data_IF_969912920446
#
_entry.id   IF_969912920446
#
_cell.length_a   1.000
_cell.length_b   1.000
_cell.length_c   1.000
_cell.angle_alpha   90.00
_cell.angle_beta   90.00
_cell.angle_gamma   90.00
#
_symmetry.space_group_name_H-M   'P 1'
#
loop_
_entity.id
_entity.type
_entity.pdbx_description
1 polymer ?
#
# COMPACT_ATOMS: atom_id res chain seq x y z
N UNK A 1 -13.18 -27.68 -6.48
CA UNK A 1 -12.83 -26.73 -7.12
C UNK A 1 -13.73 -26.52 -8.49
N UNK A 2 -14.68 -27.28 -8.34
CA UNK A 2 -16.42 -27.53 -9.39
C UNK A 2 -17.19 -26.09 -8.54
N UNK A 3 -17.16 -25.49 -7.74
CA UNK A 3 -18.25 -24.73 -8.00
C UNK A 3 -17.95 -23.29 -9.08
N UNK A 4 -19.25 -23.74 -9.95
CA UNK A 4 -19.70 -22.96 -11.16
C UNK A 4 -19.48 -21.41 -10.63
N UNK A 5 -19.32 -20.36 -12.10
CA UNK A 5 -19.58 -19.21 -12.28
C UNK A 5 -20.40 -18.80 -11.23
N UNK A 6 -21.73 -19.37 -11.50
CA UNK A 6 -23.26 -19.68 -11.38
C UNK A 6 -23.19 -19.79 -9.49
N UNK A 7 -22.70 -20.77 -9.24
CA UNK A 7 -22.86 -21.20 -7.53
C UNK A 7 -22.00 -19.98 -7.01
N UNK A 8 -21.15 -19.69 -7.26
CA UNK A 8 -20.28 -17.91 -6.61
C UNK A 8 -20.90 -16.93 -6.79
N UNK A 9 -21.81 -16.35 -8.21
CA UNK A 9 -22.49 -15.22 -7.98
C UNK A 9 -23.56 -15.63 -6.97
N UNK A 10 -24.27 -17.13 -6.89
CA UNK A 10 -25.48 -17.23 -5.61
C UNK A 10 -25.27 -17.00 -4.60
N UNK A 11 -23.73 -17.25 -4.02
CA UNK A 11 -23.17 -16.65 -2.96
C UNK A 11 -22.87 -15.68 -2.30
N UNK A 12 -22.41 -14.80 -3.58
CA UNK A 12 -21.80 -13.29 -3.49
C UNK A 12 -23.28 -12.57 -3.13
N UNK A 13 -24.66 -13.19 -3.94
CA UNK A 13 -25.74 -12.53 -3.44
C UNK A 13 -26.26 -12.76 -2.75
N UNK A 14 -26.72 -13.97 -1.86
CA UNK A 14 -26.98 -14.32 -0.88
C UNK A 14 -26.23 -13.42 0.47
N UNK A 15 -24.51 -13.08 0.61
CA UNK A 15 -24.16 -12.44 1.54
C UNK A 15 -24.48 -11.04 1.20
N UNK A 16 -24.71 -9.91 -0.29
CA UNK A 16 -25.21 -8.71 -0.28
C UNK A 16 -26.45 -8.64 -0.09
N UNK A 17 -27.67 -9.31 0.28
CA UNK A 17 -29.14 -8.76 0.03
C UNK A 17 -29.23 -8.89 1.50
N UNK A 18 -28.55 -9.16 2.63
CA UNK A 18 -29.31 -8.86 3.69
C UNK A 18 -28.12 -7.09 4.46
N UNK A 19 -26.78 -7.13 3.90
CA UNK A 19 -26.04 -5.70 3.82
C UNK A 19 -26.83 -4.60 3.46
N UNK A 20 -27.40 -5.06 2.16
CA UNK A 20 -27.96 -3.48 1.37
C UNK A 20 -28.91 -3.34 1.98
N UNK A 21 -29.84 -3.67 2.63
CA UNK A 21 -31.29 -3.67 3.34
C UNK A 21 -30.48 -3.09 4.44
N UNK A 22 -29.67 -2.92 5.04
CA UNK A 22 -29.39 -2.24 6.24
C UNK A 22 -28.42 -1.43 6.20
N UNK A 23 -27.85 -1.18 4.63
CA UNK A 23 -27.40 0.23 4.51
C UNK A 23 -28.56 1.25 3.55
N UNK A 24 -29.04 0.65 3.38
CA UNK A 24 -30.89 1.13 3.01
C UNK A 24 -31.86 1.69 4.09
N UNK A 25 -31.56 0.99 5.16
CA UNK A 25 -32.21 1.27 6.16
C UNK A 25 -31.75 2.54 6.92
N UNK A 26 -30.39 2.87 6.96
CA UNK A 26 -29.47 3.45 7.76
C UNK A 26 -29.37 4.77 6.76
N UNK A 27 -30.06 4.91 5.89
CA UNK A 27 -30.01 5.87 4.31
C UNK A 27 -28.93 6.25 3.56
N UNK A 28 -27.99 5.41 3.48
CA UNK A 28 -26.85 5.81 2.94
C UNK A 28 -27.02 5.70 1.58
N UNK A 29 -26.78 6.14 0.54
CA UNK A 29 -26.11 6.09 -1.10
C UNK A 29 -25.45 5.26 -1.47
N UNK A 30 -25.27 4.23 -2.09
CA UNK A 30 -24.46 2.91 -2.55
C UNK A 30 -24.32 2.41 -3.38
N UNK A 31 -23.09 1.84 -4.15
CA UNK A 31 -23.30 0.94 -5.50
C UNK A 31 -22.36 -0.62 -4.27
N UNK A 32 -23.07 -1.72 -4.82
CA UNK A 32 -22.17 -3.11 -4.46
C UNK A 32 -21.78 -3.94 -5.67
N UNK A 33 -20.07 -3.89 -5.42
CA UNK A 33 -19.67 -4.77 -6.82
C UNK A 33 -19.15 -5.61 -6.00
N UNK A 34 -19.25 -7.32 -6.78
CA UNK A 34 -19.15 -8.63 -5.95
C UNK A 34 -17.92 -8.36 -7.31
N UNK A 35 -16.74 -9.34 -6.40
CA UNK A 35 -15.55 -9.61 -7.42
C UNK A 35 -15.58 -11.25 -6.85
N UNK A 36 -15.55 -12.24 -7.91
CA UNK A 36 -15.09 -13.54 -7.51
C UNK A 36 -14.19 -13.34 -8.31
N UNK A 37 -12.78 -14.12 -7.67
CA UNK A 37 -11.31 -14.40 -8.08
C UNK A 37 -11.82 -15.69 -9.36
N UNK A 38 -10.43 -14.83 -10.12
CA UNK A 38 -9.95 -15.98 -11.34
C UNK A 38 -9.90 -17.39 -10.59
N UNK A 39 -9.62 -18.51 -11.13
CA UNK A 39 -8.62 -19.79 -10.93
C UNK A 39 -7.74 -19.71 -11.07
N UNK A 40 -7.33 -19.13 -12.39
CA UNK A 40 -5.63 -18.54 -12.54
C UNK A 40 -5.34 -17.74 -11.39
N UNK A 41 -5.93 -16.72 -11.00
CA UNK A 41 -5.34 -15.77 -9.84
C UNK A 41 -5.59 -16.33 -8.64
N UNK A 42 -5.78 -17.23 -8.16
CA UNK A 42 -5.85 -17.77 -7.14
C UNK A 42 -4.66 -19.08 -7.04
N UNK A 43 -4.35 -19.80 -8.21
CA UNK A 43 -3.71 -20.63 -8.54
C UNK A 43 -1.97 -20.01 -8.61
N UNK A 44 -1.87 -19.22 -9.28
CA UNK A 44 -0.50 -17.85 -8.81
C UNK A 44 -0.64 -17.63 -7.75
N UNK A 45 -1.89 -16.96 -6.68
CA UNK A 45 -1.02 -17.06 -5.56
C UNK A 45 -1.03 -17.67 -4.76
N UNK A 46 -1.69 -19.15 -4.45
CA UNK A 46 -1.18 -20.39 -4.20
C UNK A 46 0.38 -20.78 -4.38
N UNK A 47 0.62 -20.99 -5.58
CA UNK A 47 1.82 -20.82 -5.97
C UNK A 47 3.33 -19.53 -5.64
N UNK A 48 3.10 -18.76 -5.32
CA UNK A 48 3.60 -17.83 -4.87
C UNK A 48 4.09 -17.26 -3.40
N UNK A 49 3.05 -17.70 -2.15
CA UNK A 49 2.84 -17.62 -1.42
C UNK A 49 2.85 -19.23 -0.45
N UNK A 50 2.84 -19.81 -0.95
CA UNK A 50 2.64 -21.45 -0.33
C UNK A 50 1.94 -21.84 0.85
N UNK A 51 0.84 -21.23 0.11
CA UNK A 51 -0.35 -21.07 1.37
C UNK A 51 -1.16 -22.58 0.97
N UNK A 52 -1.80 -23.06 1.48
CA UNK A 52 -3.02 -24.01 1.81
C UNK A 52 -4.13 -23.16 1.08
N UNK A 53 -5.17 -24.19 0.49
CA UNK A 53 -6.31 -23.53 -0.19
C UNK A 53 -7.18 -22.80 0.90
N UNK A 54 -7.04 -23.31 2.14
CA UNK A 54 -8.05 -23.07 2.74
C UNK A 54 -7.64 -21.77 3.81
N UNK A 55 -6.15 -21.51 3.44
CA UNK A 55 -6.05 -19.68 3.86
C UNK A 55 -6.17 -18.98 3.03
N UNK A 56 -7.06 -18.86 1.64
CA UNK A 56 -7.21 -17.89 0.73
C UNK A 56 -8.66 -17.44 1.19
N UNK A 57 -8.54 -16.05 2.27
CA UNK A 57 -9.50 -15.80 2.57
C UNK A 57 -10.11 -14.35 1.81
N UNK A 58 -9.63 -13.99 0.37
CA UNK A 58 -10.32 -13.23 -0.33
C UNK A 58 -10.84 -14.06 -1.71
N UNK A 59 -11.51 -15.11 -1.92
CA UNK A 59 -11.89 -16.01 -2.89
C UNK A 59 -13.32 -15.07 -3.28
N UNK A 60 -13.98 -14.65 -2.27
CA UNK A 60 -14.86 -14.32 -2.50
C UNK A 60 -14.50 -12.53 -2.23
N UNK A 61 -14.88 -11.52 -2.73
CA UNK A 61 -15.16 -10.08 -2.29
C UNK A 61 -16.06 -9.05 -3.09
N UNK A 62 -16.20 -8.23 -1.85
CA UNK A 62 -17.16 -6.92 -2.63
C UNK A 62 -17.04 -5.92 -2.61
N UNK A 63 -17.07 -4.81 -3.08
CA UNK A 63 -16.89 -3.32 -2.98
C UNK A 63 -17.70 -2.75 -2.71
N UNK A 64 -18.44 -2.27 -1.86
CA UNK A 64 -18.80 -1.03 -1.02
C UNK A 64 -18.70 0.54 -1.72
N UNK A 65 -19.17 1.36 -2.29
CA UNK A 65 -19.08 2.43 -2.74
C UNK A 65 -19.90 3.55 -2.44
N UNK A 66 -19.05 4.42 -1.74
CA UNK A 66 -20.73 5.26 -1.23
C UNK A 66 -20.61 6.56 -2.02
N UNK A 67 -22.19 7.43 -2.14
CA UNK A 67 -22.17 8.54 -2.60
C UNK A 67 -22.24 9.19 -1.64
N UNK A 68 -21.68 9.79 -0.99
CA UNK A 68 -21.57 10.35 -0.05
C UNK A 68 -20.78 11.63 -0.24
N UNK A 69 -21.00 12.85 0.45
CA UNK A 69 -19.96 14.33 0.26
C UNK A 69 -18.76 13.99 1.31
N UNK A 70 -17.74 15.25 0.90
CA UNK A 70 -16.44 14.90 1.41
C UNK A 70 -16.13 14.86 2.63
N UNK A 71 -17.42 15.59 3.18
CA UNK A 71 -16.99 16.11 4.85
C UNK A 71 -18.06 14.78 5.59
N UNK A 72 -18.53 13.84 5.18
CA UNK A 72 -18.93 12.56 5.58
C UNK A 72 -18.49 11.36 5.08
N UNK A 73 -17.37 11.82 4.35
CA UNK A 73 -17.04 10.37 3.45
C UNK A 73 -16.07 9.25 5.00
N UNK A 74 -15.51 9.74 5.57
CA UNK A 74 -15.10 9.10 6.81
C UNK A 74 -15.73 8.70 7.93
N UNK A 75 -16.92 9.26 8.30
CA UNK A 75 -18.07 8.94 8.74
C UNK A 75 -18.66 7.90 8.61
N UNK A 76 -19.05 8.03 7.31
CA UNK A 76 -20.00 7.20 6.72
C UNK A 76 -19.36 5.62 6.48
N UNK A 77 -18.05 5.74 5.73
CA UNK A 77 -17.27 4.51 5.82
C UNK A 77 -17.14 3.95 7.12
N UNK A 78 -17.15 4.57 8.35
CA UNK A 78 -16.97 4.00 9.07
C UNK A 78 -18.35 3.33 9.81
N UNK A 79 -19.59 3.75 9.49
CA UNK A 79 -20.76 3.46 10.23
C UNK A 79 -21.38 2.10 8.99
N UNK A 80 -20.61 1.91 7.70
CA UNK A 80 -20.84 0.63 7.42
C UNK A 80 -19.91 0.06 7.52
N UNK A 81 -18.33 -0.14 8.11
CA UNK A 81 -17.84 -1.16 9.01
C UNK A 81 -18.75 -1.18 10.04
N UNK A 82 -19.38 -0.48 10.91
CA UNK A 82 -20.09 -1.10 12.37
C UNK A 82 -21.38 -1.66 11.62
N UNK A 83 -22.27 -1.41 10.49
CA UNK A 83 -23.40 -2.39 10.39
C UNK A 83 -22.86 -3.70 9.93
N UNK A 84 -21.57 -4.28 8.86
CA UNK A 84 -21.04 -5.10 8.68
C UNK A 84 -20.86 -5.95 9.68
N UNK A 85 -19.92 -5.41 10.31
CA UNK A 85 -19.56 -5.75 11.83
C UNK A 85 -20.35 -6.53 12.64
N UNK A 86 -21.73 -5.42 12.97
CA UNK A 86 -22.86 -6.27 13.48
C UNK A 86 -23.61 -7.36 12.71
N UNK A 87 -23.03 -7.80 11.70
CA UNK A 87 -24.17 -8.82 11.20
C UNK A 87 -23.01 -10.12 10.95
N UNK A 88 -21.85 -10.01 10.52
CA UNK A 88 -20.86 -10.86 10.18
C UNK A 88 -19.52 -10.86 11.39
N UNK A 89 -19.46 -11.61 12.00
CA UNK A 89 -17.85 -11.48 12.66
C UNK A 89 -16.24 -11.31 12.09
N UNK A 90 -16.19 -10.41 11.94
CA UNK A 90 -14.38 -9.85 11.84
C UNK A 90 -13.63 -10.41 11.83
N UNK A 91 -12.29 -10.78 11.13
CA UNK A 91 -11.15 -11.27 11.49
C UNK A 91 -10.18 -9.94 11.73
N UNK A 92 -9.92 -9.61 12.68
CA UNK A 92 -9.52 -8.60 13.16
C UNK A 92 -7.92 -8.06 12.86
N UNK A 93 -7.24 -9.41 12.54
CA UNK A 93 -5.55 -9.56 12.06
C UNK A 93 -5.57 -9.38 10.21
N UNK A 94 -6.75 -9.03 9.96
CA UNK A 94 -6.77 -8.95 8.34
C UNK A 94 -7.90 -7.75 8.74
N UNK A 95 -7.86 -6.70 8.77
CA UNK A 95 -8.86 -4.82 9.25
C UNK A 95 -7.39 -4.31 8.40
N UNK A 96 -7.57 -3.41 7.45
CA UNK A 96 -6.67 -2.30 7.48
C UNK A 96 -7.53 -1.17 6.75
N UNK A 97 -6.69 0.05 7.62
CA UNK A 97 -7.41 1.12 7.74
C UNK A 97 -6.74 2.01 6.43
N UNK A 98 -6.77 2.67 5.82
CA UNK A 98 -6.15 3.31 4.58
C UNK A 98 -7.11 4.18 4.83
N UNK A 99 -8.16 4.86 5.32
CA UNK A 99 -8.96 6.44 5.16
C UNK A 99 -8.06 6.82 6.46
N UNK A 100 -8.03 6.73 7.74
CA UNK A 100 -7.65 6.76 8.82
C UNK A 100 -5.96 7.69 9.07
N UNK A 101 -5.16 6.65 7.62
CA UNK A 101 -3.95 6.69 7.13
C UNK A 101 -3.81 6.04 5.98
N UNK A 102 -3.91 7.24 4.89
CA UNK A 102 -3.82 7.13 3.95
C UNK A 102 -2.69 6.72 3.02
N UNK A 103 -2.53 6.07 1.98
CA UNK A 103 -1.42 5.57 0.97
C UNK A 103 -0.81 6.24 0.45
N UNK A 104 0.58 6.87 0.29
CA UNK A 104 1.53 7.60 -0.66
C UNK A 104 0.82 8.13 -1.46
N UNK A 105 0.12 7.06 -2.46
CA UNK A 105 -0.58 7.01 -3.45
C UNK A 105 -1.65 8.03 -3.67
N UNK A 106 -2.16 8.00 -2.77
CA UNK A 106 -3.49 9.00 -2.31
C UNK A 106 -4.94 7.60 -2.52
N UNK A 107 -4.46 6.45 -2.13
CA UNK A 107 -5.09 5.19 -2.15
C UNK A 107 -5.63 5.32 -0.63
N UNK A 108 -7.24 5.36 -0.82
CA UNK A 108 -8.06 5.39 0.82
C UNK A 108 -9.23 4.23 0.45
N UNK A 109 -9.21 3.20 1.38
CA UNK A 109 -10.16 2.15 2.08
C UNK A 109 -10.39 1.72 3.34
N UNK A 110 -11.32 1.15 3.53
CA UNK A 110 -11.28 -0.26 4.59
C UNK A 110 -11.58 -1.14 4.00
N UNK A 111 -10.36 -2.17 4.60
CA UNK A 111 -10.27 -3.89 4.13
C UNK A 111 -10.94 -4.32 5.06
N UNK A 112 -11.97 -4.79 5.64
CA UNK A 112 -12.28 -6.24 6.22
C UNK A 112 -12.24 -7.14 5.63
N UNK A 113 -12.01 -8.51 6.37
CA UNK A 113 -12.62 -10.08 6.31
C UNK A 113 -13.27 -10.78 7.19
N UNK A 114 -14.31 -10.82 7.09
CA UNK A 114 -15.38 -11.52 7.75
C UNK A 114 -15.71 -13.31 7.71
N UNK A 115 -16.76 -13.04 8.46
CA UNK A 115 -17.33 -14.56 8.36
C UNK A 115 -18.68 -14.48 7.67
N UNK A 116 -18.88 -14.94 6.36
CA UNK A 116 -19.93 -14.49 5.93
C UNK A 116 -21.36 -16.04 5.93
N UNK A 117 -21.99 -16.31 5.36
CA UNK A 117 -22.59 -17.92 5.12
C UNK A 117 -21.66 -18.77 4.42
N UNK A 118 -22.38 -19.70 5.30
CA UNK A 118 -21.83 -21.59 5.08
C UNK A 118 -20.32 -21.19 5.69
N UNK A 119 -20.06 -20.44 6.51
CA UNK A 119 -18.38 -20.21 7.23
C UNK A 119 -17.15 -20.16 6.20
N UNK A 120 -17.84 -19.22 4.79
CA UNK A 120 -16.75 -18.40 4.21
C UNK A 120 -16.26 -17.39 4.54
N UNK A 121 -14.92 -16.86 4.24
CA UNK A 121 -14.48 -15.96 4.43
C UNK A 121 -15.11 -15.03 3.30
N UNK A 122 -15.19 -13.16 3.71
CA UNK A 122 -15.43 -12.89 2.43
C UNK A 122 -14.79 -11.14 2.78
N UNK A 123 -13.66 -11.10 1.73
CA UNK A 123 -13.59 -9.47 1.82
C UNK A 123 -14.16 -8.70 1.39
N UNK A 124 -14.48 -7.56 1.96
CA UNK A 124 -15.37 -6.28 2.01
C UNK A 124 -14.08 -4.91 1.91
N UNK A 125 -14.38 -4.21 1.19
CA UNK A 125 -13.60 -3.27 0.93
C UNK A 125 -15.10 -1.79 0.71
N UNK A 126 -14.96 -1.23 1.67
CA UNK A 126 -15.42 0.21 2.09
C UNK A 126 -15.10 1.16 1.29
N UNK A 127 -15.49 2.17 0.35
CA UNK A 127 -14.66 3.45 0.02
C UNK A 127 -16.08 4.51 -0.78
N UNK A 128 -15.67 5.61 -0.45
CA UNK A 128 -16.87 6.98 -1.46
C UNK A 128 -16.09 6.55 -2.97
N UNK A 129 -17.20 7.71 -4.11
CA UNK A 129 -17.30 6.84 -5.05
C UNK A 129 -15.53 7.84 -5.54
N UNK A 130 -15.10 8.79 -4.63
CA UNK A 130 -13.91 9.85 -4.86
C UNK A 130 -13.06 8.84 -4.61
N UNK A 131 -12.74 8.15 -3.39
CA UNK A 131 -12.07 6.73 -2.88
C UNK A 131 -11.84 6.02 -4.56
N UNK A 132 -12.77 5.14 -4.31
CA UNK A 132 -12.80 4.48 -5.66
C UNK A 132 -12.09 5.15 -6.71
N UNK A 133 -13.00 6.20 -7.65
CA UNK A 133 -11.92 6.80 -8.95
C UNK A 133 -10.54 6.89 -8.28
N UNK A 134 -9.98 7.50 -7.47
CA UNK A 134 -8.71 7.29 -7.26
C UNK A 134 -7.70 6.12 -7.04
N UNK A 135 -8.39 5.33 -6.47
CA UNK A 135 -8.14 3.58 -6.96
C UNK A 135 -8.34 3.20 -8.01
N UNK A 136 -8.68 3.76 -8.98
CA UNK A 136 -9.17 3.08 -10.33
C UNK A 136 -8.25 3.78 -11.58
N UNK A 137 -7.98 4.81 -10.99
CA UNK A 137 -7.13 5.78 -11.83
C UNK A 137 -5.95 6.41 -11.32
N UNK A 138 -5.60 6.33 -10.27
CA UNK A 138 -4.39 6.46 -9.93
C UNK A 138 -4.45 7.99 -9.35
N UNK A 139 -2.83 8.32 -9.13
CA UNK A 139 -2.54 9.19 -8.82
C UNK A 139 -2.81 10.55 -10.00
N UNK A 140 -3.43 10.08 -10.76
CA UNK A 140 -3.90 11.80 -11.88
C UNK A 140 -5.43 12.05 -11.65
N UNK A 141 -6.13 11.12 -10.64
CA UNK A 141 -7.93 11.46 -10.19
C UNK A 141 -7.20 12.10 -8.74
N UNK A 142 -6.29 11.82 -7.62
CA UNK A 142 -6.03 12.15 -6.85
C UNK A 142 -5.81 13.67 -7.27
N UNK A 143 -5.33 14.30 -8.24
CA UNK A 143 -5.49 16.03 -8.17
C UNK A 143 -6.26 16.54 -8.77
N UNK A 144 -7.34 15.87 -9.35
CA UNK A 144 -8.85 16.45 -9.93
C UNK A 144 -9.14 16.76 -8.27
N UNK A 145 -9.30 16.05 -7.18
CA UNK A 145 -9.98 16.29 -5.99
C UNK A 145 -9.37 17.23 -4.93
N UNK A 146 -8.18 17.31 -5.27
CA UNK A 146 -7.41 18.01 -4.18
C UNK A 146 -7.17 20.04 -4.47
N UNK A 147 -8.07 20.20 -5.88
CA UNK A 147 -7.97 21.97 -6.20
C UNK A 147 -6.84 22.52 -6.44
N UNK A 148 -6.14 22.04 -6.73
CA UNK A 148 -4.56 22.60 -7.56
C UNK A 148 -3.88 23.26 -5.97
N UNK A 149 -3.81 22.68 -5.15
CA UNK A 149 -2.92 22.95 -4.20
C UNK A 149 -2.32 21.56 -3.88
N UNK A 150 -0.93 21.16 -4.62
CA UNK A 150 -0.27 20.44 -4.60
C UNK A 150 1.06 20.70 -3.45
N UNK A 151 0.63 19.72 -2.67
CA UNK A 151 1.23 19.93 -1.05
C UNK A 151 2.26 18.25 -1.67
N UNK A 152 3.22 18.88 -0.97
CA UNK A 152 4.52 17.88 -1.13
C UNK A 152 4.51 16.61 -1.72
N UNK A 153 3.45 15.72 -1.53
CA UNK A 153 3.81 14.13 -1.73
C UNK A 153 3.87 14.23 -3.92
N UNK A 154 3.43 14.86 -4.25
CA UNK A 154 3.51 15.25 -5.67
C UNK A 154 4.76 15.99 -6.03
N UNK A 155 5.25 17.24 -5.53
CA UNK A 155 6.30 17.68 -5.77
C UNK A 155 7.56 16.81 -5.59
N UNK A 156 7.45 16.13 -4.40
CA UNK A 156 8.34 14.60 -4.20
C UNK A 156 8.36 13.86 -5.29
N UNK A 157 7.43 13.36 -5.67
CA UNK A 157 7.16 12.60 -7.08
C UNK A 157 7.82 12.78 -8.21
N UNK A 158 7.02 14.38 -8.27
CA UNK A 158 7.59 15.27 -9.71
C UNK A 158 9.22 15.23 -9.83
N UNK A 159 9.71 16.02 -9.02
CA UNK A 159 11.42 15.76 -8.69
C UNK A 159 11.99 14.61 -8.74
N UNK A 160 11.68 13.27 -7.93
CA UNK A 160 11.41 12.46 -8.30
C UNK A 160 11.81 11.76 -10.42
N UNK A 161 10.76 12.24 -10.44
CA UNK A 161 10.78 11.74 -12.12
C UNK A 161 11.73 12.54 -12.95
N UNK A 162 11.84 13.79 -12.27
CA UNK A 162 12.54 14.97 -13.09
C UNK A 162 13.98 14.12 -12.90
N UNK A 163 14.50 14.46 -11.55
CA UNK A 163 15.82 13.67 -11.46
C UNK A 163 16.16 12.23 -11.82
N UNK A 164 15.36 11.62 -12.27
CA UNK A 164 15.55 10.50 -13.35
C UNK A 164 15.60 10.48 -14.57
N UNK A 165 14.72 11.34 -15.30
CA UNK A 165 14.60 12.03 -16.84
C UNK A 165 16.37 12.77 -16.75
N UNK A 166 16.46 13.77 -16.31
CA UNK A 166 17.85 14.50 -16.38
C UNK A 166 18.74 13.46 -16.45
N UNK A 167 18.79 11.98 -15.45
CA UNK A 167 19.70 11.12 -16.04
C UNK A 167 19.86 10.51 -17.58
N UNK A 168 20.49 10.89 -18.34
CA UNK A 168 20.21 10.42 -19.85
C UNK A 168 20.66 9.37 -20.57
N UNK A 169 20.45 8.14 -19.37
CA UNK A 169 20.50 6.97 -20.12
C UNK A 169 19.84 5.92 -18.86
N UNK A 170 18.60 6.37 -18.78
CA UNK A 170 17.98 5.27 -18.08
C UNK A 170 16.57 4.45 -19.13
N UNK A 171 16.64 3.37 -20.12
CA UNK A 171 15.38 3.04 -20.50
C UNK A 171 14.17 3.78 -19.88
N UNK A 172 13.02 4.34 -20.87
CA UNK A 172 12.23 4.93 -20.15
C UNK A 172 10.90 3.73 -19.17
N UNK A 173 11.40 2.35 -19.77
CA UNK A 173 10.44 1.23 -19.62
C UNK A 173 11.19 0.72 -17.80
N UNK A 174 12.08 0.85 -17.83
CA UNK A 174 12.92 0.45 -16.30
C UNK A 174 12.82 1.17 -15.28
N UNK A 175 12.49 2.83 -15.60
CA UNK A 175 11.86 3.97 -15.41
C UNK A 175 10.29 3.67 -14.56
N UNK A 176 9.17 3.13 -15.54
CA UNK A 176 8.19 3.04 -15.13
C UNK A 176 8.39 2.06 -14.20
N UNK A 177 8.56 0.21 -14.84
CA UNK A 177 8.95 -0.22 -13.77
C UNK A 177 9.30 -0.13 -12.63
N UNK A 178 10.30 0.55 -11.71
CA UNK A 178 10.36 1.17 -10.92
C UNK A 178 9.38 1.74 -10.38
N UNK A 179 9.16 3.27 -11.01
CA UNK A 179 8.01 4.06 -10.48
C UNK A 179 6.34 3.03 -9.94
N UNK A 180 6.18 2.22 -10.91
CA UNK A 180 5.14 1.28 -10.73
C UNK A 180 5.16 0.48 -9.17
N UNK A 181 6.53 -0.17 -8.74
CA UNK A 181 6.91 -0.97 -7.95
C UNK A 181 6.60 0.00 -6.70
N UNK A 182 7.06 1.20 -6.33
CA UNK A 182 7.13 2.03 -5.33
C UNK A 182 5.32 2.36 -5.18
N UNK A 183 5.04 2.82 -6.31
CA UNK A 183 3.12 2.97 -6.13
C UNK A 183 1.95 1.88 -5.17
N UNK A 184 2.39 0.81 -5.44
CA UNK A 184 2.06 -0.40 -5.02
C UNK A 184 2.59 -0.87 -3.70
N UNK A 185 3.48 -0.82 -3.02
CA UNK A 185 4.50 -1.09 -1.78
C UNK A 185 3.40 -1.32 -0.32
N UNK A 186 3.03 -1.68 0.19
CA UNK A 186 2.80 -1.46 1.58
C UNK A 186 3.79 -0.59 2.36
N UNK A 187 3.24 0.30 3.02
CA UNK A 187 4.35 0.80 3.98
C UNK A 187 4.46 0.77 5.71
N UNK A 188 6.14 0.78 5.71
CA UNK A 188 6.40 1.16 7.18
C UNK A 188 6.81 2.81 7.70
N UNK A 189 6.63 2.91 8.68
CA UNK A 189 7.06 3.67 9.51
C UNK A 189 8.21 3.85 10.57
N UNK A 190 9.03 4.50 10.53
CA UNK A 190 10.59 4.36 11.01
C UNK A 190 11.03 5.40 11.89
N UNK A 191 11.01 5.59 12.88
CA UNK A 191 11.62 7.10 13.62
C UNK A 191 13.23 7.45 13.54
N UNK A 192 13.47 8.17 13.42
CA UNK A 192 15.06 9.11 13.91
C UNK A 192 15.40 8.64 14.95
N UNK A 193 16.27 9.27 15.93
CA UNK A 193 16.72 9.00 17.32
C UNK A 193 15.99 10.20 17.80
N UNK A 194 15.63 11.34 17.16
CA UNK A 194 15.34 12.69 17.53
C UNK A 194 13.63 12.19 17.46
N UNK A 195 12.90 11.44 17.46
CA UNK A 195 11.61 10.88 17.58
C UNK A 195 10.50 11.67 15.83
N UNK A 196 11.63 11.80 14.88
CA UNK A 196 11.21 11.79 13.24
C UNK A 196 10.89 11.20 12.97
N UNK A 197 9.55 10.98 12.04
CA UNK A 197 8.72 9.89 11.54
C UNK A 197 9.34 9.84 9.93
N UNK A 198 9.61 8.99 9.65
CA UNK A 198 10.38 8.98 7.88
C UNK A 198 9.02 7.23 7.81
N UNK A 199 8.73 7.88 6.46
CA UNK A 199 7.61 6.87 5.80
C UNK A 199 8.25 6.06 4.67
N UNK A 200 8.75 4.59 5.07
CA UNK A 200 9.50 3.97 3.56
C UNK A 200 8.36 3.22 3.54
N UNK A 201 8.93 2.47 2.00
CA UNK A 201 8.14 1.00 1.14
C UNK A 201 8.45 0.02 2.10
N UNK A 202 7.62 -1.01 2.17
CA UNK A 202 7.74 -2.05 3.47
C UNK A 202 9.00 -3.00 2.58
N UNK A 203 9.79 -3.72 3.12
CA UNK A 203 10.96 -4.67 2.79
C UNK A 203 12.11 -3.13 2.56
N UNK A 204 12.21 -1.76 2.77
CA UNK A 204 12.95 -1.11 2.98
C UNK A 204 14.18 -1.64 3.77
N UNK A 205 15.48 -1.25 3.44
CA UNK A 205 16.32 -1.39 4.16
C UNK A 205 17.39 -0.57 4.65
N UNK A 206 18.39 -0.68 5.96
CA UNK A 206 18.58 0.35 6.07
C UNK A 206 19.26 1.76 5.87
N UNK A 207 20.12 0.85 4.41
CA UNK A 207 20.33 2.12 3.16
C UNK A 207 18.97 2.60 2.68
N UNK A 208 17.87 2.11 2.46
CA UNK A 208 16.95 2.87 1.81
C UNK A 208 17.02 4.41 2.83
N UNK A 209 16.75 3.86 4.25
CA UNK A 209 16.29 4.72 5.44
C UNK A 209 17.67 5.75 5.12
N UNK A 210 18.45 5.87 5.07
CA UNK A 210 19.70 6.58 5.11
C UNK A 210 19.68 7.56 3.39
N UNK A 211 19.68 6.91 2.76
CA UNK A 211 19.39 7.65 1.58
C UNK A 211 17.49 8.42 1.73
N UNK A 212 16.73 8.01 2.35
CA UNK A 212 15.63 8.77 2.88
C UNK A 212 15.60 10.07 3.26
N UNK A 213 16.53 9.89 4.28
CA UNK A 213 16.76 11.47 5.60
C UNK A 213 17.88 12.31 4.46
N UNK A 214 18.91 11.99 4.37
CA UNK A 214 20.13 12.60 2.81
C UNK A 214 20.71 11.80 2.44
N UNK A 215 20.66 12.29 0.97
CA UNK A 215 21.87 11.81 -0.16
C UNK A 215 23.37 11.31 0.41
N UNK A 216 23.98 12.44 0.98
CA UNK A 216 25.25 12.36 1.73
C UNK A 216 25.58 11.21 2.82
N UNK A 217 24.28 11.59 3.79
CA UNK A 217 23.83 10.23 4.35
C UNK A 217 23.75 8.91 3.96
N UNK A 218 23.15 8.99 2.94
CA UNK A 218 23.17 7.03 2.27
C UNK A 218 24.94 7.10 1.41
N UNK A 219 25.43 8.02 0.94
CA UNK A 219 26.47 7.91 -0.07
C UNK A 219 27.58 7.19 1.10
N UNK A 220 27.41 7.64 2.53
CA UNK A 220 28.41 7.51 3.65
C UNK A 220 28.18 6.77 4.71
N UNK A 221 26.92 5.75 4.31
CA UNK A 221 26.49 5.12 5.47
C UNK A 221 27.05 3.47 5.52
N UNK A 222 27.70 3.10 6.57
CA UNK A 222 28.23 1.96 7.02
C UNK A 222 27.56 0.60 7.29
N UNK A 223 26.51 1.19 8.68
CA UNK A 223 25.70 0.28 9.06
C UNK A 223 25.11 0.99 9.94
N UNK A 224 23.95 0.73 11.04
CA UNK A 224 22.97 1.17 11.69
C UNK A 224 23.10 0.79 13.10
N UNK A 225 22.59 1.57 14.00
CA UNK A 225 21.64 1.06 15.27
C UNK A 225 20.34 1.05 14.99
N UNK A 226 19.92 -0.30 15.21
CA UNK A 226 17.87 -0.61 15.24
C UNK A 226 17.36 -0.98 16.36
N UNK A 227 17.13 0.11 17.26
CA UNK A 227 16.25 0.05 18.74
C UNK A 227 17.57 -0.97 19.38
N UNK A 228 18.57 0.22 19.40
CA UNK A 228 20.11 -0.29 19.88
C UNK A 228 20.74 -1.06 19.68
N UNK A 229 20.60 -2.15 18.49
CA UNK A 229 21.38 -3.14 18.04
C UNK A 229 22.27 -2.97 16.86
N UNK A 230 23.56 -3.04 16.82
CA UNK A 230 24.05 -2.67 15.65
C UNK A 230 23.77 -3.59 14.36
N UNK A 231 23.50 -3.23 13.25
CA UNK A 231 22.98 -3.93 12.27
C UNK A 231 23.56 -3.44 10.83
N UNK A 232 23.41 -4.71 10.11
CA UNK A 232 24.30 -4.25 8.49
C UNK A 232 23.17 -3.47 7.35
N UNK A 233 23.68 -2.93 6.36
CA UNK A 233 23.40 -1.40 5.78
C UNK A 233 21.94 -2.54 4.96
N UNK A 234 22.19 -3.52 4.95
CA UNK A 234 21.11 -4.74 4.19
C UNK A 234 19.98 -5.10 4.95
N UNK A 235 20.06 -4.74 6.18
CA UNK A 235 19.16 -4.88 6.97
C UNK A 235 17.67 -4.64 7.01
N UNK A 236 16.79 -5.52 6.89
CA UNK A 236 15.26 -5.18 6.77
C UNK A 236 14.42 -4.58 7.65
N UNK A 237 13.89 -3.18 7.33
CA UNK A 237 13.26 -2.48 8.58
C UNK A 237 12.09 -3.10 8.84
N UNK A 238 11.65 -2.61 9.70
CA UNK A 238 9.91 -2.88 10.27
C UNK A 238 9.41 -1.50 11.12
N UNK A 239 8.12 -2.09 10.63
CA UNK A 239 7.21 -0.64 11.34
C UNK A 239 7.54 -0.82 13.07
N UNK A 240 7.92 0.96 13.01
CA UNK A 240 8.29 1.50 14.61
C UNK A 240 9.70 1.44 14.89
N UNK A 241 9.95 0.80 13.94
CA UNK A 241 11.86 0.57 14.44
C UNK A 241 12.41 2.19 14.62
N UNK A 242 13.37 2.21 15.28
CA UNK A 242 13.75 3.50 15.63
C UNK A 242 15.27 3.24 15.46
N UNK A 243 16.15 3.95 13.78
CA UNK A 243 17.55 3.94 13.01
C UNK A 243 17.79 5.08 14.08
N UNK A 244 19.26 4.88 13.85
CA UNK A 244 20.69 5.46 13.66
C UNK A 244 21.31 5.16 13.05
N UNK A 245 21.61 5.97 11.88
CA UNK A 245 22.68 5.63 10.84
C UNK A 245 24.36 5.91 11.13
N UNK A 246 24.75 4.77 11.19
CA UNK A 246 26.78 5.12 11.24
C UNK A 246 27.22 4.77 9.79
N UNK A 247 28.04 6.21 9.84
CA UNK A 247 28.52 6.75 8.74
C UNK A 247 30.62 6.49 8.71
N UNK A 248 31.21 6.49 7.84
CA UNK A 248 32.36 6.50 7.63
C UNK A 248 32.53 7.87 6.30
N UNK A 249 33.54 8.48 6.41
CA UNK A 249 33.72 9.46 5.67
C UNK A 249 34.48 8.91 4.47
N UNK A 250 35.32 7.95 4.30
CA UNK A 250 35.88 7.34 3.46
C UNK A 250 35.00 6.54 2.31
N UNK A 251 33.70 5.97 2.96
CA UNK A 251 32.52 5.30 2.42
C UNK A 251 32.46 6.06 0.99
N UNK A 252 32.09 5.22 0.09
CA UNK A 252 30.86 5.23 -1.16
C UNK A 252 30.38 4.71 -2.24
N UNK A 253 29.55 5.00 -2.49
CA UNK A 253 28.75 4.18 -3.07
C UNK A 253 28.98 2.81 -3.78
N UNK A 254 28.47 1.20 -3.65
CA UNK A 254 29.03 0.29 -4.33
C UNK A 254 27.78 -0.38 -5.36
N UNK A 255 28.20 -0.50 -6.38
CA UNK A 255 27.27 -0.99 -7.63
C UNK A 255 26.77 -2.45 -6.97
N UNK A 256 26.71 -3.04 -6.08
CA UNK A 256 25.93 -4.00 -5.13
C UNK A 256 24.81 -3.21 -4.10
N UNK A 257 25.05 -1.98 -3.87
CA UNK A 257 24.30 -1.50 -3.29
C UNK A 257 22.67 -1.50 -4.08
N UNK A 258 22.46 -1.61 -4.85
CA UNK A 258 21.54 -1.59 -6.41
C UNK A 258 20.67 -2.56 -5.78
N UNK A 259 21.32 -3.93 -5.25
CA UNK A 259 20.91 -5.13 -4.55
C UNK A 259 20.30 -5.33 -3.45
N UNK A 260 20.66 -4.43 -2.45
CA UNK A 260 20.45 -3.87 -1.32
C UNK A 260 18.90 -3.50 -1.08
N UNK A 261 19.11 -2.29 -1.93
CA UNK A 261 17.83 -1.11 -1.82
C UNK A 261 16.57 -1.61 -2.53
N UNK A 262 15.34 -0.80 -2.05
CA UNK A 262 13.98 -1.25 -2.24
C UNK A 262 13.58 0.33 -3.04
N UNK A 263 13.64 0.99 -2.80
CA UNK A 263 13.17 2.56 -2.55
C UNK A 263 13.94 3.35 -3.82
N UNK A 264 12.99 3.57 -5.44
CA UNK A 264 13.66 4.54 -6.58
C UNK A 264 14.22 5.35 -5.87
N UNK A 265 14.42 5.98 -4.74
CA UNK A 265 14.87 7.54 -4.25
C UNK A 265 16.35 7.10 -4.17
N UNK A 266 16.51 5.91 -3.17
CA UNK A 266 17.73 5.26 -3.17
C UNK A 266 18.91 4.52 -4.49
N UNK A 267 17.98 3.85 -5.07
CA UNK A 267 18.66 3.43 -6.39
C UNK A 267 18.79 4.77 -7.26
N UNK A 268 18.46 5.69 -7.55
CA UNK A 268 18.54 6.60 -8.53
C UNK A 268 19.32 7.55 -8.33
N UNK A 269 19.92 7.56 -6.49
CA UNK A 269 20.66 8.14 -6.38
C UNK A 269 21.95 7.85 -5.89
N UNK A 270 21.95 6.02 -5.34
CA UNK A 270 23.18 5.14 -6.32
C UNK A 270 24.16 5.75 -7.02
N UNK A 271 22.91 5.36 -8.43
CA UNK A 271 23.25 5.42 -9.53
C UNK A 271 24.04 6.62 -10.23
N UNK A 272 23.14 7.71 -9.61
CA UNK A 272 24.20 8.92 -9.59
C UNK A 272 25.23 8.80 -9.07
N UNK A 273 25.49 8.85 -8.02
CA UNK A 273 27.20 8.97 -7.52
C UNK A 273 28.17 7.83 -7.78
N UNK A 274 27.58 6.57 -8.76
CA UNK A 274 28.29 5.74 -9.30
C UNK A 274 28.95 6.36 -10.81
N UNK A 275 28.10 7.63 -11.42
CA UNK A 275 28.52 7.65 -12.45
C UNK A 275 29.63 9.49 -12.34
N UNK A 276 29.70 9.84 -11.01
CA UNK A 276 30.26 11.30 -10.51
C UNK A 276 31.66 10.60 -10.42
N UNK A 277 32.18 9.45 -9.82
CA UNK A 277 33.21 8.60 -9.85
C UNK A 277 33.89 8.58 -11.07
#
# INVERSE_FOLDING_TARGET
>A
LNETKRSRDAYIAEFITPIKSKLEEAGLRFDIKGRTKSIHSINNKLKKQNIPFEDIYDLFAIRIILDTPYEKERSDCWQVYSIITDMYQPNPKRMKDWISIPKTNGYESLHITVMGPQNKWVEVQIRTRRMDEIAERGLAAHWKYKGGKAESGLDEFLNTVRAALETKENNPLDLMQDFKMDLYKDEIYVFTPTGELIKLAKGATVLDFAFAIHTKLGCKCVSAKVNEKNVPIKYTLNNGDTVSIVTAPTQTPKRDWLNIVVTSKARVKIKQALREE
#
